data_IF_936391600161
#
_entry.id   IF_936391600161
#
_cell.length_a   1.000
_cell.length_b   1.000
_cell.length_c   1.000
_cell.angle_alpha   90.00
_cell.angle_beta   90.00
_cell.angle_gamma   90.00
#
_symmetry.space_group_name_H-M   'P 1'
#
loop_
_entity.id
_entity.type
_entity.pdbx_description
1 polymer ?
#
# COMPACT_ATOMS: atom_id res chain seq x y z
N UNK A 1 -30.14 11.76 -19.59
CA UNK A 1 -28.41 12.23 -19.48
C UNK A 1 -27.90 12.03 -18.39
N UNK A 2 -28.82 12.32 -17.41
CA UNK A 2 -28.83 13.03 -15.89
C UNK A 2 -28.22 11.77 -15.28
N UNK A 3 -29.22 10.69 -15.44
CA UNK A 3 -28.60 9.05 -15.06
C UNK A 3 -26.63 9.19 -14.97
N UNK A 4 -26.52 9.29 -16.32
CA UNK A 4 -25.25 9.05 -16.85
C UNK A 4 -23.70 10.10 -15.88
N UNK A 5 -24.15 11.28 -15.65
CA UNK A 5 -23.71 12.21 -14.86
C UNK A 5 -23.72 11.67 -13.63
N UNK A 6 -24.58 10.70 -12.91
CA UNK A 6 -24.52 10.67 -11.43
C UNK A 6 -23.41 9.48 -11.17
N UNK A 7 -23.85 8.33 -12.48
CA UNK A 7 -22.47 7.30 -12.15
C UNK A 7 -20.83 7.86 -12.20
N UNK A 8 -21.12 8.74 -13.13
CA UNK A 8 -19.91 9.54 -13.40
C UNK A 8 -19.24 9.80 -12.39
N UNK A 9 -19.63 10.57 -11.37
CA UNK A 9 -19.41 11.55 -10.13
C UNK A 9 -19.54 10.01 -9.15
N UNK A 10 -19.83 8.98 -9.07
CA UNK A 10 -19.34 7.91 -7.69
C UNK A 10 -18.33 7.29 -8.98
N UNK A 11 -17.78 7.21 -9.65
CA UNK A 11 -16.32 6.48 -9.98
C UNK A 11 -15.28 7.57 -9.63
N UNK A 12 -15.61 8.64 -9.70
CA UNK A 12 -14.47 9.36 -9.70
C UNK A 12 -13.81 9.57 -8.20
N UNK A 13 -14.82 9.82 -7.38
CA UNK A 13 -14.81 9.55 -5.70
C UNK A 13 -14.15 8.52 -4.81
N UNK A 14 -14.18 6.91 -6.12
CA UNK A 14 -13.08 5.89 -5.45
C UNK A 14 -11.56 6.23 -5.97
N UNK A 15 -11.38 6.46 -7.21
CA UNK A 15 -9.81 7.10 -7.27
C UNK A 15 -9.07 8.19 -6.43
N UNK A 16 -9.68 9.22 -5.89
CA UNK A 16 -8.91 10.24 -5.01
C UNK A 16 -8.78 9.40 -3.47
N UNK A 17 -9.46 8.19 -3.00
CA UNK A 17 -9.59 7.38 -1.77
C UNK A 17 -8.84 6.71 -1.77
N UNK A 18 -7.51 6.43 -2.70
CA UNK A 18 -6.95 5.21 -2.47
C UNK A 18 -5.42 6.13 -2.70
N UNK A 19 -5.18 7.22 -2.28
CA UNK A 19 -4.22 7.77 -2.22
C UNK A 19 -3.28 7.71 -1.01
N UNK A 20 -4.10 7.80 0.46
CA UNK A 20 -3.68 7.82 1.64
C UNK A 20 -3.12 6.55 1.69
N UNK A 21 -3.65 5.25 1.03
CA UNK A 21 -2.92 4.07 0.90
C UNK A 21 -1.38 3.49 0.05
N UNK A 22 -1.67 4.19 -0.67
CA UNK A 22 -0.21 4.75 -1.20
C UNK A 22 1.12 5.41 -0.82
N UNK A 23 0.29 6.39 -0.13
CA UNK A 23 1.07 7.22 0.62
C UNK A 23 1.97 6.43 1.95
N UNK A 24 0.90 5.75 2.89
CA UNK A 24 1.31 5.02 3.76
C UNK A 24 2.59 3.58 3.77
N UNK A 25 1.75 2.96 2.50
CA UNK A 25 2.83 2.17 1.83
C UNK A 25 4.13 2.47 1.68
N UNK A 26 4.21 3.67 1.07
CA UNK A 26 5.57 4.25 0.95
C UNK A 26 6.25 4.72 1.84
N UNK A 27 5.93 5.06 3.12
CA UNK A 27 6.22 5.59 4.30
C UNK A 27 6.58 4.75 4.89
N UNK A 28 5.36 3.31 5.33
CA UNK A 28 5.79 2.50 6.71
C UNK A 28 6.63 1.03 5.67
N UNK A 29 6.32 0.51 4.41
CA UNK A 29 7.09 -0.34 3.91
C UNK A 29 8.16 -0.11 2.97
N UNK A 30 8.60 1.12 2.90
CA UNK A 30 10.06 1.37 2.56
C UNK A 30 11.44 1.18 3.12
N UNK A 31 11.83 0.31 2.88
CA UNK A 31 13.36 -0.40 3.27
C UNK A 31 14.56 0.30 3.12
N UNK A 32 15.51 0.55 4.18
CA UNK A 32 16.24 1.06 3.67
C UNK A 32 17.15 2.53 2.53
N UNK A 33 17.03 2.78 1.92
CA UNK A 33 17.55 3.72 0.29
C UNK A 33 16.45 3.27 -0.58
N UNK A 34 15.83 1.80 -0.11
CA UNK A 34 15.23 1.44 -1.71
C UNK A 34 13.91 2.38 -2.48
N UNK A 35 13.94 2.67 -3.52
CA UNK A 35 12.79 3.76 -4.16
C UNK A 35 11.29 2.96 -4.19
N UNK A 36 11.42 1.61 -4.04
CA UNK A 36 9.99 0.67 -4.13
C UNK A 36 9.90 -0.10 -2.85
N UNK A 37 8.68 0.27 -2.20
CA UNK A 37 8.60 -0.03 -1.01
C UNK A 37 8.35 -2.04 -1.13
N UNK A 38 8.75 -2.71 -0.19
CA UNK A 38 8.45 -4.38 -0.60
C UNK A 38 7.27 -4.73 0.31
N UNK A 39 6.15 -5.33 -0.52
CA UNK A 39 5.09 -5.64 -0.12
C UNK A 39 4.37 -7.32 0.01
N UNK A 40 3.60 -7.52 0.63
CA UNK A 40 2.99 -9.07 0.57
C UNK A 40 2.64 -9.02 -0.70
N UNK A 41 2.35 -10.22 -1.26
CA UNK A 41 2.21 -10.48 -2.61
C UNK A 41 0.65 -10.47 -2.94
N UNK A 42 -0.32 -10.42 -1.84
CA UNK A 42 -1.61 -10.14 -2.04
C UNK A 42 -2.16 -8.63 -1.17
N UNK A 43 -1.60 -7.82 -1.32
CA UNK A 43 -1.60 -6.56 -0.11
C UNK A 43 -2.68 -5.98 -1.21
N UNK A 44 -3.33 -5.64 -2.10
CA UNK A 44 -4.31 -5.65 -3.40
C UNK A 44 -5.06 -5.80 -2.90
N UNK A 45 -5.73 -6.77 -2.00
CA UNK A 45 -6.88 -6.91 -1.04
C UNK A 45 -7.39 -6.08 -0.26
N UNK A 46 -5.85 -5.71 0.72
CA UNK A 46 -5.81 -4.35 1.83
C UNK A 46 -5.85 -3.49 1.07
N UNK A 47 -5.72 -3.03 0.09
CA UNK A 47 -5.95 -1.59 -0.54
C UNK A 47 -6.77 -1.61 -0.72
N UNK A 48 -7.91 -2.51 -1.43
CA UNK A 48 -9.42 -2.36 -1.88
C UNK A 48 -10.10 -1.79 -0.45
N UNK A 49 -9.96 -3.20 0.51
CA UNK A 49 -10.77 -2.89 2.01
C UNK A 49 -10.47 -1.03 1.98
N UNK A 50 -9.35 -0.66 2.57
CA UNK A 50 -8.84 0.92 3.09
C UNK A 50 -9.03 1.62 2.40
N UNK A 51 -9.37 1.30 0.65
CA UNK A 51 -10.29 3.17 -0.33
C UNK A 51 -11.48 2.45 -0.40
N UNK A 52 -12.18 1.45 -0.01
CA UNK A 52 -13.68 1.19 0.52
C UNK A 52 -14.12 2.09 2.03
N UNK A 53 -13.84 2.57 2.59
CA UNK A 53 -13.32 2.98 3.79
C UNK A 53 -13.62 4.83 3.56
N UNK A 54 -14.96 5.32 4.48
CA UNK A 54 -15.09 6.40 4.22
C UNK A 54 -14.13 7.37 4.75
N UNK A 55 -13.37 8.34 3.31
CA UNK A 55 -12.28 8.93 3.82
C UNK A 55 -10.89 8.29 3.39
N UNK A 56 -10.78 6.97 2.88
CA UNK A 56 -10.11 6.13 3.31
C UNK A 56 -9.32 5.55 4.35
N UNK A 57 -8.26 4.74 4.62
CA UNK A 57 -8.01 4.09 5.85
C UNK A 57 -7.15 5.14 6.62
N UNK A 58 -7.27 5.18 7.21
CA UNK A 58 -5.99 6.66 8.26
C UNK A 58 -4.93 5.87 8.23
N UNK A 59 -3.72 7.22 9.00
CA UNK A 59 -2.70 6.71 9.16
C UNK A 59 -2.88 5.41 10.32
N UNK A 60 -3.66 5.41 11.61
CA UNK A 60 -3.25 4.61 12.40
C UNK A 60 -4.43 3.56 12.32
N UNK A 61 -4.81 3.28 10.94
CA UNK A 61 -5.46 2.24 10.23
C UNK A 61 -4.83 1.60 9.31
N UNK A 62 -3.84 2.16 9.06
CA UNK A 62 -3.01 1.18 8.16
C UNK A 62 -2.54 0.11 8.51
N UNK A 63 -2.41 -1.20 7.71
CA UNK A 63 -2.51 -2.42 8.47
C UNK A 63 -0.91 -2.69 8.07
N UNK A 64 -0.23 -2.30 8.62
CA UNK A 64 1.51 -2.54 8.39
C UNK A 64 1.80 -3.35 8.32
N UNK A 65 1.47 -4.63 9.29
CA UNK A 65 2.47 -5.55 9.45
C UNK A 65 1.84 -6.68 8.56
N UNK A 66 0.39 -6.10 7.82
CA UNK A 66 -0.20 -7.34 6.89
C UNK A 66 0.22 -6.60 5.21
N UNK A 67 0.47 -5.54 5.22
CA UNK A 67 1.10 -5.12 4.53
C UNK A 67 2.54 -4.89 3.78
N UNK A 68 3.22 -4.56 4.78
CA UNK A 68 4.89 -4.57 4.98
C UNK A 68 4.96 -6.07 4.82
N UNK A 69 6.51 -5.64 3.99
CA UNK A 69 7.39 -7.78 4.13
C UNK A 69 8.20 -7.08 4.11
N UNK A 70 8.82 -7.44 5.45
CA UNK A 70 10.43 -7.29 5.76
C UNK A 70 11.03 -8.74 6.32
N UNK A 71 10.61 -9.40 6.06
CA UNK A 71 11.36 -11.35 6.24
C UNK A 71 12.47 -11.42 5.49
N UNK A 72 12.83 -12.26 5.64
CA UNK A 72 14.19 -12.44 4.64
C UNK A 72 14.05 -12.85 3.26
N UNK A 73 12.82 -13.60 2.95
CA UNK A 73 12.37 -14.19 1.71
C UNK A 73 11.34 -13.29 1.15
N UNK A 74 10.76 -12.20 1.81
CA UNK A 74 10.50 -10.98 0.88
C UNK A 74 11.37 -10.22 0.61
N UNK A 75 12.38 -9.98 1.54
CA UNK A 75 13.26 -9.14 1.02
C UNK A 75 14.21 -9.48 -0.39
N UNK A 76 14.40 -10.88 -0.34
CA UNK A 76 15.18 -11.03 -1.51
C UNK A 76 14.27 -10.94 -2.77
N UNK A 77 12.82 -11.17 -2.36
CA UNK A 77 12.20 -11.42 -3.78
C UNK A 77 12.00 -9.76 -4.53
N UNK A 78 11.93 -8.81 -3.32
CA UNK A 78 11.95 -7.33 -3.64
C UNK A 78 12.61 -6.78 -4.30
N UNK A 79 14.05 -7.44 -3.37
CA UNK A 79 15.21 -6.71 -3.95
C UNK A 79 16.60 -7.76 -3.91
N UNK A 80 16.50 -8.57 -4.96
CA UNK A 80 16.90 -9.58 -5.16
C UNK A 80 18.80 -9.51 -5.57
N UNK A 81 20.21 -9.79 -4.87
CA UNK A 81 21.18 -9.69 -5.33
C UNK A 81 21.36 -8.70 -4.06
N UNK A 82 20.28 -7.42 -3.07
CA UNK A 82 20.97 -6.95 -2.08
C UNK A 82 20.59 -7.54 -1.24
N UNK A 83 21.70 -7.86 -0.25
CA UNK A 83 21.60 -8.73 0.82
C UNK A 83 21.28 -8.06 2.19
N UNK A 84 19.88 -7.64 1.91
CA UNK A 84 19.12 -7.11 3.05
C UNK A 84 18.29 -8.48 3.90
N UNK A 85 18.77 -8.14 5.43
CA UNK A 85 18.55 -9.32 6.23
C UNK A 85 17.37 -8.38 7.26
N UNK A 86 16.36 -8.92 7.52
CA UNK A 86 15.62 -8.23 8.40
C UNK A 86 16.31 -7.96 10.17
N UNK A 87 15.67 -6.77 10.42
CA UNK A 87 16.30 -6.49 11.77
C UNK A 87 17.71 -5.67 11.91
N UNK A 88 18.42 -5.68 10.63
CA UNK A 88 19.11 -5.01 10.32
C UNK A 88 18.85 -3.59 9.93
N UNK A 89 19.69 -2.75 10.80
CA UNK A 89 19.61 -1.22 11.38
C UNK A 89 20.61 -0.66 9.51
N UNK A 90 20.49 -0.34 8.31
CA UNK A 90 20.92 0.16 7.49
C UNK A 90 20.57 2.05 7.64
#
# INVERSE_FOLDING_TARGET
MRIALILVIVFISFVSSCKNFDKYKDMFCQYGQEKTPCTVQNYASLKAACCAMKGSCSFQEFPKDSVCCFTDDCLKRCYPGKLYKNGQVY
#
